data_IF_489095733309
#
_entry.id   IF_489095733309
#
_cell.length_a   1.000
_cell.length_b   1.000
_cell.length_c   1.000
_cell.angle_alpha   90.00
_cell.angle_beta   90.00
_cell.angle_gamma   90.00
#
_symmetry.space_group_name_H-M   'P 1'
#
loop_
_entity.id
_entity.type
_entity.pdbx_description
1 polymer ?
#
# COMPACT_ATOMS: atom_id res chain seq x y z
N UNK A 1 -11.63 11.91 -7.30
CA UNK A 1 -12.69 12.11 -6.48
C UNK A 1 -12.63 10.99 -5.12
N UNK A 2 -12.59 11.34 -4.07
CA UNK A 2 -12.71 10.09 -2.94
C UNK A 2 -13.48 9.18 -3.39
N UNK A 3 -13.75 7.68 -3.31
CA UNK A 3 -14.57 6.98 -3.42
C UNK A 3 -14.52 5.52 -2.67
N UNK A 4 -15.26 5.95 -1.20
CA UNK A 4 -15.51 3.93 -0.50
C UNK A 4 -16.52 3.40 -1.88
N UNK A 5 -15.92 1.96 -1.28
CA UNK A 5 -16.56 0.62 -1.73
C UNK A 5 -16.56 0.08 -0.49
N UNK A 6 -17.94 -0.20 0.23
CA UNK A 6 -18.39 -1.05 1.53
C UNK A 6 -18.20 -2.67 1.56
N UNK A 7 -17.12 -2.97 1.77
CA UNK A 7 -17.43 -4.63 1.55
C UNK A 7 -18.40 -5.15 1.93
N UNK A 8 -18.18 -6.75 1.88
CA UNK A 8 -19.55 -7.72 2.44
C UNK A 8 -20.26 -7.52 3.31
N UNK A 9 -21.47 -7.67 3.70
CA UNK A 9 -22.04 -7.27 5.08
C UNK A 9 -22.16 -8.44 5.72
N UNK A 10 -22.24 -9.74 5.13
CA UNK A 10 -21.67 -10.85 6.05
C UNK A 10 -20.32 -10.96 6.83
N UNK A 11 -19.16 -10.76 6.41
CA UNK A 11 -18.23 -10.34 6.59
C UNK A 11 -17.74 -9.20 7.69
N UNK A 12 -18.82 -8.33 7.57
CA UNK A 12 -18.86 -6.73 8.38
C UNK A 12 -18.79 -7.79 10.22
N UNK A 13 -19.88 -8.59 10.72
CA UNK A 13 -20.73 -9.28 11.71
C UNK A 13 -19.37 -9.83 12.19
N UNK A 14 -18.01 -10.27 11.68
CA UNK A 14 -17.14 -11.12 12.65
C UNK A 14 -15.68 -10.15 12.82
N UNK A 15 -15.56 -9.47 11.86
CA UNK A 15 -14.28 -8.70 12.07
C UNK A 15 -13.98 -7.69 13.43
N UNK A 16 -14.96 -7.55 14.02
CA UNK A 16 -15.21 -6.93 16.00
C UNK A 16 -14.82 -7.56 16.67
N UNK A 17 -14.36 -9.04 16.44
CA UNK A 17 -13.87 -9.94 17.12
C UNK A 17 -12.12 -10.09 16.55
N UNK A 18 -11.48 -9.97 15.53
CA UNK A 18 -10.12 -9.58 15.38
C UNK A 18 -9.43 -8.47 15.55
N UNK A 19 -8.23 -9.08 16.26
CA UNK A 19 -7.28 -7.82 16.85
C UNK A 19 -6.35 -7.91 15.96
N UNK A 20 -5.29 -6.81 15.28
CA UNK A 20 -4.23 -7.32 14.56
C UNK A 20 -3.27 -8.04 14.80
N UNK A 21 -2.49 -8.95 14.62
CA UNK A 21 -1.65 -9.71 14.71
C UNK A 21 -0.06 -9.04 13.91
N UNK A 22 0.88 -8.81 14.55
CA UNK A 22 2.09 -8.48 14.06
C UNK A 22 2.69 -9.74 12.68
N UNK A 23 2.39 -9.42 11.84
CA UNK A 23 3.48 -10.24 10.42
C UNK A 23 4.53 -10.12 10.10
N UNK A 24 5.28 -10.87 9.50
CA UNK A 24 6.62 -10.72 9.29
C UNK A 24 7.12 -9.30 8.41
N UNK A 25 5.88 -8.87 7.65
CA UNK A 25 6.07 -7.42 7.23
C UNK A 25 6.02 -6.58 8.03
N UNK A 26 5.24 -6.44 9.09
CA UNK A 26 5.26 -5.71 10.35
C UNK A 26 6.49 -5.27 10.87
N UNK A 27 7.11 -6.36 10.82
CA UNK A 27 8.72 -6.53 11.86
C UNK A 27 9.39 -5.68 10.84
N UNK A 28 9.62 -6.08 9.86
CA UNK A 28 10.39 -5.40 8.36
C UNK A 28 9.97 -4.39 7.93
N UNK A 29 8.73 -3.68 8.22
CA UNK A 29 8.36 -3.22 7.55
C UNK A 29 8.97 -1.34 6.55
N UNK A 30 10.07 -0.76 7.45
CA UNK A 30 10.91 0.11 7.33
C UNK A 30 12.00 -0.39 5.85
N UNK A 31 12.19 -1.56 6.25
CA UNK A 31 13.29 -2.35 5.22
C UNK A 31 12.38 -2.90 3.69
N UNK A 32 10.81 -3.19 3.97
CA UNK A 32 10.00 -3.41 2.79
C UNK A 32 9.59 -2.45 2.15
N UNK A 33 9.23 -1.13 2.78
CA UNK A 33 9.08 -0.14 2.25
C UNK A 33 10.41 0.78 1.35
N UNK A 34 11.49 0.89 1.97
CA UNK A 34 12.48 0.76 0.83
C UNK A 34 13.12 0.13 -0.65
N UNK A 35 12.89 -1.11 0.03
CA UNK A 35 12.65 -1.86 -1.07
C UNK A 35 11.47 -1.61 -2.54
N UNK A 36 10.47 -1.17 -2.38
CA UNK A 36 9.57 -0.93 -2.81
C UNK A 36 9.65 0.45 -3.17
N UNK A 37 10.00 1.60 -2.50
CA UNK A 37 10.27 2.47 -2.90
C UNK A 37 11.35 2.97 -3.86
N UNK A 38 12.43 1.98 -3.90
CA UNK A 38 13.67 1.36 -4.98
C UNK A 38 12.62 0.95 -6.41
N UNK A 39 12.30 0.27 -6.00
CA UNK A 39 11.86 -0.22 -7.39
C UNK A 39 10.36 0.37 -8.51
N UNK A 40 9.75 1.36 -7.39
CA UNK A 40 9.17 2.04 -8.00
C UNK A 40 9.55 3.30 -8.68
N UNK A 41 11.11 3.76 -7.87
CA UNK A 41 11.31 5.21 -8.30
C UNK A 41 12.46 4.94 -9.39
N UNK A 42 12.80 3.66 -9.33
CA UNK A 42 14.34 3.22 -10.24
C UNK A 42 13.77 2.24 -10.95
N UNK A 43 13.17 1.45 -10.94
CA UNK A 43 13.29 -0.03 -11.87
C UNK A 43 12.01 -0.50 -12.37
N UNK A 44 11.15 0.79 -12.69
CA UNK A 44 9.81 0.49 -13.80
C UNK A 44 8.90 -0.06 -12.71
N UNK A 45 8.77 -0.32 -11.54
CA UNK A 45 7.40 -0.77 -10.63
C UNK A 45 6.79 0.20 -11.08
N UNK A 46 5.21 0.14 -11.57
CA UNK A 46 4.20 1.89 -11.63
C UNK A 46 3.35 1.35 -11.04
N UNK A 47 2.85 -0.03 -10.35
CA UNK A 47 1.80 -0.36 -9.44
C UNK A 47 1.92 -1.53 -8.74
N UNK A 48 1.80 -1.13 -7.30
CA UNK A 48 1.73 -1.85 -5.82
C UNK A 48 0.63 -2.22 -5.65
N UNK A 49 0.61 -3.91 -5.05
CA UNK A 49 -0.59 -4.16 -4.01
C UNK A 49 0.50 -4.82 -2.62
N UNK A 50 0.31 -4.02 -1.40
CA UNK A 50 0.93 -4.81 -0.34
C UNK A 50 -0.04 -5.16 0.49
N UNK A 51 -0.02 -6.79 0.75
CA UNK A 51 -0.83 -7.66 1.45
C UNK A 51 -0.32 -7.91 2.91
N UNK A 52 -0.45 -6.65 4.04
CA UNK A 52 0.52 -6.17 5.15
C UNK A 52 0.49 -7.75 5.82
N UNK A 53 -1.21 -8.33 6.30
CA UNK A 53 -1.65 -9.61 7.12
C UNK A 53 -0.56 -10.94 6.09
N UNK A 54 -0.59 -11.08 5.24
CA UNK A 54 0.05 -12.39 4.80
C UNK A 54 1.67 -12.31 3.95
N UNK A 55 1.84 -10.74 4.29
CA UNK A 55 3.32 -10.29 4.28
C UNK A 55 4.15 -10.98 2.72
N UNK A 56 3.53 -10.16 1.45
CA UNK A 56 3.64 -10.03 0.76
C UNK A 56 3.19 -8.72 -0.02
N UNK A 57 3.73 -8.84 -1.40
CA UNK A 57 3.52 -7.80 -2.41
C UNK A 57 3.51 -7.93 -4.07
N UNK A 58 2.52 -7.93 -4.49
CA UNK A 58 1.83 -8.10 -5.96
C UNK A 58 2.43 -6.75 -7.09
N UNK A 59 3.22 -6.92 -8.08
CA UNK A 59 3.84 -5.46 -8.49
C UNK A 59 3.86 -5.45 -9.86
N UNK A 60 3.98 -4.58 -10.54
CA UNK A 60 3.46 -4.42 -11.96
C UNK A 60 4.43 -3.73 -12.29
N UNK A 61 5.21 -4.29 -13.77
CA UNK A 61 6.46 -3.42 -14.36
C UNK A 61 5.24 -2.78 -15.51
N UNK A 62 5.84 -1.84 -16.56
CA UNK A 62 5.47 -0.93 -17.38
C UNK A 62 6.04 -1.46 -18.39
N UNK A 63 7.21 -1.80 -18.81
CA UNK A 63 7.69 -3.11 -19.72
C UNK A 63 6.86 -4.01 -20.04
N UNK A 64 5.93 -4.78 -19.00
CA UNK A 64 5.46 -6.09 -19.05
C UNK A 64 4.02 -6.00 -18.16
N UNK A 65 3.06 -4.93 -18.71
CA UNK A 65 1.99 -4.48 -18.01
C UNK A 65 0.96 -5.46 -17.66
N UNK A 66 1.28 -6.75 -18.53
CA UNK A 66 -0.01 -7.90 -18.24
C UNK A 66 0.46 -8.65 -17.70
N UNK A 67 1.57 -8.66 -17.10
CA UNK A 67 2.29 -9.98 -15.77
C UNK A 67 2.61 -9.44 -14.78
N UNK A 68 2.15 -9.74 -13.50
CA UNK A 68 1.90 -9.40 -12.58
C UNK A 68 3.51 -10.42 -12.05
N UNK A 69 4.29 -9.96 -10.59
CA UNK A 69 5.21 -10.45 -10.31
C UNK A 69 4.66 -10.74 -8.09
N UNK A 70 4.92 -11.71 -7.87
CA UNK A 70 4.61 -12.36 -7.00
C UNK A 70 5.78 -12.01 -5.89
N UNK A 71 6.02 -10.88 -4.96
CA UNK A 71 7.02 -11.02 -4.09
C UNK A 71 6.67 -11.23 -2.38
N UNK A 72 7.26 -12.62 -2.20
CA UNK A 72 7.13 -13.18 -0.88
C UNK A 72 8.43 -12.11 0.33
N UNK A 73 7.94 -12.29 1.64
CA UNK A 73 8.65 -11.61 2.58
C UNK A 73 10.21 -11.76 2.30
N UNK A 74 10.75 -12.98 1.72
CA UNK A 74 12.08 -12.81 1.45
C UNK A 74 12.44 -12.17 0.32
N UNK A 75 12.06 -12.00 -0.52
CA UNK A 75 12.24 -10.69 -1.82
C UNK A 75 12.24 -9.23 -0.99
N UNK A 76 10.63 -9.04 0.09
CA UNK A 76 10.98 -7.78 0.04
C UNK A 76 11.49 -7.21 1.16
N UNK A 77 12.29 -8.16 2.19
CA UNK A 77 13.82 -7.69 2.99
C UNK A 77 14.91 -8.07 2.76
N UNK A 78 14.92 -8.39 0.78
CA UNK A 78 16.58 -7.98 0.61
C UNK A 78 16.50 -7.20 -0.33
N UNK A 79 17.63 -6.29 0.07
CA UNK A 79 17.92 -5.06 -0.94
C UNK A 79 18.03 -5.71 -2.35
N UNK A 80 18.88 -6.76 -2.26
CA UNK A 80 19.10 -6.96 -4.13
C UNK A 80 18.18 -7.33 -4.56
N UNK A 81 16.68 -7.53 -4.16
CA UNK A 81 15.22 -7.79 -4.99
C UNK A 81 15.70 -6.74 -6.34
N UNK A 82 15.95 -5.20 -5.93
CA UNK A 82 16.13 -4.65 -6.93
C UNK A 82 16.80 -4.82 -8.07
N UNK A 83 18.18 -5.56 -7.53
CA UNK A 83 19.49 -6.06 -8.70
C UNK A 83 18.20 -7.32 -9.71
N UNK A 84 17.53 -7.68 -9.65
CA UNK A 84 16.45 -8.31 -10.23
C UNK A 84 15.74 -7.69 -11.70
N UNK A 85 15.55 -5.89 -10.99
CA UNK A 85 14.73 -5.80 -12.47
C UNK A 85 15.69 -4.57 -12.61
N UNK A 86 15.77 -4.53 -14.35
CA UNK A 86 16.81 -2.98 -14.67
C UNK A 86 16.30 -1.81 -14.21
N UNK A 87 17.23 -0.84 -14.35
CA UNK A 87 17.09 0.12 -14.09
C UNK A 87 16.48 0.94 -15.01
N UNK A 88 15.07 1.72 -14.79
CA UNK A 88 14.37 2.78 -15.38
C UNK A 88 14.66 4.33 -15.12
N UNK A 89 14.55 5.17 -15.98
CA UNK A 89 14.45 6.83 -15.48
C UNK A 89 12.67 6.36 -15.46
N UNK A 90 12.39 7.24 -14.38
CA UNK A 90 10.93 7.51 -14.02
C UNK A 90 10.02 7.84 -14.40
N UNK A 91 9.02 7.69 -15.20
CA UNK A 91 8.31 8.28 -16.17
C UNK A 91 7.78 9.68 -15.82
N UNK A 92 8.12 10.40 -17.22
CA UNK A 92 7.20 11.89 -17.91
C UNK A 92 5.97 12.40 -17.12
N UNK A 93 4.89 11.12 -17.63
CA UNK A 93 4.04 11.40 -17.17
C UNK A 93 3.05 10.73 -15.64
N UNK A 94 3.78 10.47 -15.30
CA UNK A 94 3.30 9.72 -13.80
C UNK A 94 2.90 10.95 -12.99
N UNK A 95 1.45 10.81 -12.95
CA UNK A 95 0.94 11.79 -11.52
C UNK A 95 1.17 12.10 -10.61
N UNK A 96 2.10 10.65 -10.07
CA UNK A 96 2.84 11.46 -8.67
C UNK A 96 4.21 11.31 -8.92
N UNK A 97 4.88 12.88 -8.29
CA UNK A 97 6.08 13.08 -8.22
C UNK A 97 6.84 11.74 -7.46
N UNK A 98 8.05 11.81 -8.38
CA UNK A 98 9.13 10.65 -7.89
C UNK A 98 9.86 10.64 -5.97
N UNK A 99 9.67 12.07 -5.93
CA UNK A 99 10.06 12.47 -4.16
C UNK A 99 9.09 12.21 -3.19
N UNK A 100 7.54 11.55 -4.05
CA UNK A 100 6.48 11.90 -3.36
C UNK A 100 5.97 9.95 -3.02
N UNK A 101 6.90 9.22 -3.47
CA UNK A 101 6.44 7.71 -3.56
C UNK A 101 6.85 7.48 -1.22
N UNK A 102 8.16 7.75 -0.95
CA UNK A 102 8.21 7.45 0.04
C UNK A 102 7.05 7.49 1.03
N UNK A 103 6.73 9.40 1.09
CA UNK A 103 6.05 10.09 1.55
C UNK A 103 4.26 8.84 1.11
N UNK A 104 3.76 8.77 1.04
CA UNK A 104 2.94 7.87 0.45
C UNK A 104 3.19 6.39 0.84
N UNK A 105 4.27 5.50 0.96
CA UNK A 105 3.89 4.17 1.22
C UNK A 105 4.79 4.74 2.74
N UNK A 106 5.19 5.58 3.77
CA UNK A 106 5.01 5.87 5.41
C UNK A 106 3.39 6.14 5.29
N UNK A 107 2.87 6.93 5.11
CA UNK A 107 1.44 6.92 5.15
C UNK A 107 0.67 5.24 5.29
N UNK A 108 0.60 4.66 4.25
CA UNK A 108 0.22 3.24 4.19
C UNK A 108 0.52 2.87 5.73
N UNK A 109 1.96 2.48 6.06
CA UNK A 109 2.25 2.48 7.20
C UNK A 109 1.54 3.20 8.76
N UNK A 110 1.46 4.55 8.60
CA UNK A 110 0.49 4.97 9.42
C UNK A 110 -0.69 4.08 9.78
N UNK A 111 -1.52 3.78 8.54
CA UNK A 111 -2.84 3.60 8.68
C UNK A 111 -2.53 1.70 8.96
N UNK A 112 -1.36 1.02 8.95
CA UNK A 112 -1.76 -0.04 9.43
C UNK A 112 -1.21 0.12 10.78
N UNK A 113 -0.75 0.64 11.42
CA UNK A 113 -0.07 0.70 12.80
C UNK A 113 -0.86 1.48 13.97
N UNK A 114 -2.63 2.05 12.87
CA UNK A 114 -3.33 2.90 13.84
C UNK A 114 -3.66 2.64 15.20
N UNK A 115 -4.13 1.55 14.94
CA UNK A 115 -5.23 0.69 15.93
C UNK A 115 -5.31 -1.11 15.60
N UNK A 116 -5.48 -1.64 17.06
CA UNK A 116 -5.56 -2.95 16.92
C UNK A 116 -6.70 -3.63 15.96
N UNK A 117 -8.13 -2.87 16.24
CA UNK A 117 -9.35 -2.80 15.76
C UNK A 117 -9.66 -2.54 14.41
N UNK A 118 -8.89 -1.41 14.17
CA UNK A 118 -9.04 -0.44 13.03
C UNK A 118 -7.64 -0.29 12.33
N UNK A 119 -7.80 -0.84 11.36
CA UNK A 119 -5.69 -1.16 10.90
C UNK A 119 -6.55 -1.14 9.18
N UNK A 120 -5.23 -0.71 8.39
CA UNK A 120 -5.05 -1.21 6.92
C UNK A 120 -4.69 -2.94 6.68
N UNK A 121 -5.48 -3.26 5.61
CA UNK A 121 -4.89 -4.95 5.84
C UNK A 121 -4.36 -4.94 4.37
N UNK A 122 -4.37 -3.82 3.46
CA UNK A 122 -3.91 -3.75 2.16
C UNK A 122 -4.04 -2.42 2.03
N UNK A 123 -2.76 -2.03 0.62
CA UNK A 123 -2.48 -0.66 0.55
C UNK A 123 -2.08 -0.60 -1.17
N UNK A 124 -2.43 -0.10 -1.76
CA UNK A 124 -2.30 0.22 -3.38
C UNK A 124 -1.43 1.06 -3.65
N UNK A 125 -0.75 1.09 -4.85
CA UNK A 125 -0.08 2.45 -5.19
C UNK A 125 0.13 2.47 -6.64
N UNK A 126 -0.41 3.44 -7.64
CA UNK A 126 -0.21 3.46 -8.67
C UNK A 126 0.01 4.67 -9.22
N UNK A 127 1.39 4.69 -9.92
CA UNK A 127 1.89 6.20 -10.12
C UNK A 127 1.02 7.01 -11.70
N UNK A 128 0.71 6.19 -12.56
CA UNK A 128 -0.10 6.52 -13.99
C UNK A 128 -1.22 7.35 -13.41
N UNK A 129 -2.14 6.57 -12.67
CA UNK A 129 -3.74 7.22 -12.59
C UNK A 129 -3.49 8.27 -11.06
N UNK A 130 -2.48 8.12 -10.36
CA UNK A 130 -1.91 9.00 -9.46
C UNK A 130 -3.06 8.34 -8.04
N UNK A 131 -3.74 7.00 -7.98
CA UNK A 131 -4.92 6.55 -6.95
C UNK A 131 -4.08 5.67 -6.27
N UNK A 132 -4.50 6.01 -4.40
CA UNK A 132 -4.25 5.52 -3.59
C UNK A 132 -5.02 4.46 -3.25
N UNK A 133 -4.94 3.44 -3.09
CA UNK A 133 -6.05 2.13 -2.47
C UNK A 133 -5.76 2.20 -0.92
N UNK A 134 -7.26 1.94 -0.34
CA UNK A 134 -6.78 1.09 1.51
C UNK A 134 -8.24 0.74 1.39
N UNK A 135 -7.58 -0.62 1.78
CA UNK A 135 -8.44 -1.77 2.63
C UNK A 135 -8.53 -2.00 3.72
N UNK A 136 -9.45 -1.28 4.78
CA UNK A 136 -9.47 -1.39 6.25
C UNK A 136 -9.65 -2.95 6.52
N UNK A 137 -9.55 -3.65 7.81
CA UNK A 137 -10.27 -4.29 8.80
C UNK A 137 -12.03 -4.56 8.36
N UNK A 138 -12.75 -3.30 8.81
CA UNK A 138 -13.78 -3.41 9.18
C UNK A 138 -14.55 -2.19 8.22
N UNK A 139 -14.16 -1.83 7.57
CA UNK A 139 -14.84 -0.08 6.65
C UNK A 139 -14.55 -0.48 5.05
N UNK A 140 -13.91 -1.76 4.75
CA UNK A 140 -13.89 -1.85 2.98
C UNK A 140 -12.78 -1.11 2.24
N UNK A 141 -13.20 -1.17 1.31
CA UNK A 141 -12.12 -0.54 0.49
C UNK A 141 -12.41 1.12 -0.04
N UNK A 142 -11.34 1.68 -0.11
CA UNK A 142 -11.30 3.45 -0.30
C UNK A 142 -10.36 3.63 -1.59
N UNK A 143 -10.81 4.19 -2.24
CA UNK A 143 -9.67 4.83 -3.63
C UNK A 143 -9.79 6.53 -3.71
N UNK A 144 -8.65 6.93 -3.42
CA UNK A 144 -8.20 8.29 -3.72
C UNK A 144 -6.72 9.21 -4.43
N UNK A 145 -7.31 10.32 -5.05
CA UNK A 145 -6.19 10.93 -5.26
C UNK A 145 -4.76 10.86 -4.24
N UNK A 146 -3.64 10.54 -4.56
CA UNK A 146 -2.48 10.36 -4.25
C UNK A 146 -2.11 12.07 -3.07
N UNK A 147 -2.43 12.47 -4.10
CA UNK A 147 -2.42 13.80 -2.91
C UNK A 147 -3.11 14.35 -2.12
N UNK A 148 -4.86 14.49 -1.74
CA UNK A 148 -5.75 13.91 -1.29
C UNK A 148 -5.29 12.89 0.20
N UNK A 149 -4.59 11.76 -0.04
CA UNK A 149 -3.96 10.73 0.58
C UNK A 149 -3.39 11.57 1.66
N UNK A 150 -2.34 11.81 1.02
CA UNK A 150 -1.12 12.67 2.11
C UNK A 150 -1.89 14.45 2.96
N UNK A 151 -2.79 14.89 2.25
CA UNK A 151 -3.07 16.08 2.42
C UNK A 151 -4.33 15.64 3.81
N UNK A 152 -5.26 14.56 3.79
CA UNK A 152 -6.03 13.84 5.10
C UNK A 152 -5.19 13.99 6.11
N UNK A 153 -3.82 12.89 6.51
CA UNK A 153 -3.42 12.49 7.20
C UNK A 153 -4.10 11.79 7.91
N UNK A 154 -3.50 11.08 9.00
CA UNK A 154 -3.34 10.35 10.19
C UNK A 154 -5.16 10.68 10.82
N UNK A 155 -5.41 11.68 11.23
CA UNK A 155 -6.40 12.15 12.02
C UNK A 155 -7.56 12.09 11.29
N UNK A 156 -7.69 12.26 9.95
CA UNK A 156 -8.80 12.13 9.40
C UNK A 156 -8.97 10.87 9.20
N UNK A 157 -8.08 9.38 9.29
CA UNK A 157 -8.68 8.17 9.40
C UNK A 157 -9.18 7.69 11.00
N UNK A 158 -8.04 8.15 11.72
CA UNK A 158 -8.55 8.12 12.94
C UNK A 158 -10.18 9.12 13.59
N UNK A 159 -10.16 9.24 13.08
CA UNK A 159 -11.85 10.36 13.18
C UNK A 159 -12.87 9.37 12.33
N UNK A 160 -12.83 9.14 11.81
CA UNK A 160 -13.89 7.97 10.51
C UNK A 160 -14.22 6.56 11.87
N UNK A 161 -12.85 6.21 12.47
CA UNK A 161 -13.27 5.40 13.42
C UNK A 161 -14.41 5.42 14.86
N UNK A 162 -14.75 6.79 15.33
CA UNK A 162 -15.33 7.00 16.13
C UNK A 162 -16.79 7.01 15.61
N UNK A 163 -17.28 6.84 13.94
CA UNK A 163 -18.17 7.19 13.20
C UNK A 163 -18.79 5.55 13.24
N UNK A 164 -17.86 4.77 12.77
CA UNK A 164 -18.24 2.93 12.40
C UNK A 164 -18.64 2.41 13.90
#
# INVERSE_FOLDING_TARGET
HWRQIKGDPAIRGTVFHQTRSDSQMDINIDTVLGVLEELMAGHGVFHVILHFSSSRAVIWLFDDPYRYRLLDIDALIDPNTCLAYPKRSYPVDALIPRDQIRAVLDGLRELRFMDDMFYLRSGTLNIFNGVVGLTFSCDGSHYLPWSEFLSKGYDFWASDKALS
#
